data_IF_006963539687
#
_entry.id   IF_006963539687
#
_cell.length_a   1.000
_cell.length_b   1.000
_cell.length_c   1.000
_cell.angle_alpha   90.00
_cell.angle_beta   90.00
_cell.angle_gamma   90.00
#
_symmetry.space_group_name_H-M   'P 1'
#
loop_
_entity.id
_entity.type
_entity.pdbx_description
1 polymer ?
#
# COMPACT_ATOMS: atom_id res chain seq x y z
N UNK A 1 -8.51 6.15 1.06
CA UNK A 1 -9.23 4.51 0.52
C UNK A 1 -9.13 4.05 -0.51
N UNK A 2 -9.34 4.87 -1.75
CA UNK A 2 -10.03 4.23 -2.30
C UNK A 2 -8.97 3.61 -3.36
N UNK A 3 -7.38 3.77 -3.43
CA UNK A 3 -6.48 2.97 -4.02
C UNK A 3 -6.09 1.68 -2.99
N UNK A 4 -6.34 1.67 -1.99
CA UNK A 4 -6.13 0.47 -0.64
C UNK A 4 -7.18 -0.37 -1.34
N UNK A 5 -8.38 0.21 -1.02
CA UNK A 5 -9.61 -0.74 -1.90
C UNK A 5 -9.73 -1.31 -3.02
N UNK A 6 -9.05 -0.07 -4.23
CA UNK A 6 -8.76 -1.13 -5.76
C UNK A 6 -7.38 -2.39 -5.46
N UNK A 7 -6.47 -2.07 -4.37
CA UNK A 7 -5.65 -2.97 -4.80
C UNK A 7 -6.47 -4.25 -3.77
N UNK A 8 -7.59 -4.52 -2.84
CA UNK A 8 -7.07 -5.82 -2.11
C UNK A 8 -9.04 -6.27 -2.41
N UNK A 9 -9.39 -5.57 -3.61
CA UNK A 9 -10.68 -5.90 -3.94
C UNK A 9 -10.85 -7.15 -5.14
N UNK A 10 -9.44 -7.49 -5.48
CA UNK A 10 -8.94 -8.43 -6.43
C UNK A 10 -8.85 -9.72 -5.57
N UNK A 11 -8.31 -9.76 -4.46
CA UNK A 11 -7.88 -10.66 -3.62
C UNK A 11 -8.85 -11.58 -2.91
N UNK A 12 -8.89 -12.44 -3.46
CA UNK A 12 -10.23 -13.54 -2.22
C UNK A 12 -10.15 -13.80 -1.26
N UNK A 13 -11.23 -13.36 -0.89
CA UNK A 13 -11.31 -12.93 0.69
C UNK A 13 -10.99 -14.61 1.63
N UNK A 14 -11.47 -15.57 1.17
CA UNK A 14 -11.00 -16.92 2.13
C UNK A 14 -9.54 -17.40 1.93
N UNK A 15 -8.55 -16.44 0.48
CA UNK A 15 -7.43 -17.41 0.29
C UNK A 15 -6.19 -16.16 0.88
N UNK A 16 -6.70 -14.62 0.99
CA UNK A 16 -5.94 -13.90 1.00
C UNK A 16 -5.99 -12.69 2.51
N UNK A 17 -7.36 -13.08 2.77
CA UNK A 17 -7.58 -12.51 4.58
C UNK A 17 -7.94 -13.64 5.27
N UNK A 18 -7.94 -12.91 6.58
CA UNK A 18 -7.84 -13.53 7.93
C UNK A 18 -8.31 -12.93 9.17
N UNK A 19 -9.62 -12.99 10.18
CA UNK A 19 -9.46 -11.99 11.08
C UNK A 19 -8.17 -12.81 12.08
N UNK A 20 -7.41 -12.23 12.82
CA UNK A 20 -6.91 -12.47 13.89
C UNK A 20 -7.10 -12.12 15.49
N UNK A 21 -6.94 -12.32 16.19
CA UNK A 21 -6.94 -12.01 17.79
C UNK A 21 -6.22 -10.43 17.74
N UNK A 22 -6.85 -9.63 18.11
CA UNK A 22 -6.27 -8.52 18.45
C UNK A 22 -5.02 -8.61 19.63
N UNK A 23 -5.17 -9.26 20.47
CA UNK A 23 -3.78 -9.55 21.17
C UNK A 23 -2.67 -9.98 20.33
N UNK A 24 -3.06 -10.64 19.36
CA UNK A 24 -2.12 -11.41 18.33
C UNK A 24 -1.14 -10.27 17.31
N UNK A 25 -2.03 -8.91 17.04
CA UNK A 25 -1.68 -7.91 16.35
C UNK A 25 -0.81 -7.13 17.70
N UNK A 26 -0.23 -6.61 16.35
CA UNK A 26 0.96 -5.78 17.07
C UNK A 26 0.44 -3.95 17.43
N UNK A 27 -0.94 -3.95 17.99
CA UNK A 27 -1.67 -2.60 18.27
C UNK A 27 -0.96 -1.91 18.98
N UNK A 28 -0.80 -0.64 18.88
CA UNK A 28 -0.17 0.69 20.16
C UNK A 28 -1.06 0.27 21.45
N UNK A 29 -0.35 0.42 22.92
CA UNK A 29 -1.26 0.33 23.92
C UNK A 29 -2.34 1.03 24.36
N UNK A 30 -3.31 0.47 24.96
CA UNK A 30 -4.43 1.59 24.51
C UNK A 30 -5.34 1.57 23.39
N UNK A 31 -5.28 0.60 22.25
CA UNK A 31 -6.12 0.49 21.29
C UNK A 31 -7.10 -0.37 21.22
N UNK A 32 -8.53 -0.22 21.13
CA UNK A 32 -9.36 -1.05 21.57
C UNK A 32 -9.83 -2.02 20.11
N UNK A 33 -9.27 -2.17 19.47
CA UNK A 33 -10.08 -2.75 18.18
C UNK A 33 -10.84 -4.10 18.44
N UNK A 34 -12.26 -3.63 17.58
CA UNK A 34 -13.74 -4.57 17.71
C UNK A 34 -12.55 -5.81 16.77
N UNK A 35 -11.94 -5.30 15.47
CA UNK A 35 -11.94 -6.50 15.07
C UNK A 35 -10.50 -6.34 14.36
N UNK A 36 -9.92 -7.30 13.95
CA UNK A 36 -8.42 -7.09 13.27
C UNK A 36 -8.76 -7.87 12.24
N UNK A 37 -8.41 -7.21 10.71
CA UNK A 37 -8.28 -8.77 9.05
C UNK A 37 -6.54 -8.40 9.35
N UNK A 38 -6.43 -9.28 8.88
CA UNK A 38 -4.53 -9.61 7.89
C UNK A 38 -5.20 -10.09 6.50
N UNK A 39 -4.29 -9.16 5.79
CA UNK A 39 -3.99 -9.33 4.16
C UNK A 39 -2.64 -10.01 4.85
N UNK A 40 -2.17 -11.25 4.26
CA UNK A 40 -1.04 -11.99 3.86
C UNK A 40 -0.62 -12.63 2.72
N UNK A 41 0.63 -12.45 2.50
CA UNK A 41 0.75 -13.53 1.12
C UNK A 41 1.77 -14.73 1.48
N UNK A 42 1.88 -15.73 1.56
CA UNK A 42 2.60 -16.70 1.49
C UNK A 42 3.39 -16.79 0.08
N UNK A 43 5.00 -17.97 0.26
CA UNK A 43 5.59 -18.20 -0.25
C UNK A 43 5.10 -18.77 -1.53
N UNK A 44 4.08 -19.57 -0.91
CA UNK A 44 3.00 -20.67 -2.12
C UNK A 44 2.31 -19.73 -2.90
N UNK A 45 1.47 -18.75 -2.13
CA UNK A 45 0.51 -17.74 -2.92
C UNK A 45 0.86 -16.59 -3.66
N UNK A 46 2.46 -16.41 -3.40
CA UNK A 46 3.12 -15.22 -4.24
C UNK A 46 2.97 -14.79 -5.72
N UNK A 47 2.69 -16.06 -6.55
CA UNK A 47 3.16 -16.19 -7.93
C UNK A 47 1.59 -15.65 -8.49
N UNK A 48 0.64 -16.52 -7.59
CA UNK A 48 -1.08 -15.94 -7.89
C UNK A 48 -1.42 -14.87 -7.31
N UNK A 49 -0.74 -14.30 -6.39
CA UNK A 49 -0.77 -12.70 -6.08
C UNK A 49 -0.56 -11.54 -6.88
N UNK A 50 0.95 -11.67 -7.29
CA UNK A 50 1.63 -10.93 -8.14
C UNK A 50 1.02 -10.85 -9.30
N UNK A 51 0.58 -12.28 -9.65
CA UNK A 51 -0.25 -12.70 -11.09
C UNK A 51 -1.44 -11.13 -10.74
N UNK A 52 -2.49 -11.69 -9.76
CA UNK A 52 -3.40 -10.23 -9.66
C UNK A 52 -3.11 -9.16 -9.43
N UNK A 53 -1.90 -8.91 -8.48
CA UNK A 53 -1.62 -7.14 -8.33
C UNK A 53 -1.54 -6.98 -10.33
N UNK A 54 -0.55 -8.01 -10.90
CA UNK A 54 -0.31 -7.26 -12.17
C UNK A 54 -1.70 -6.70 -13.05
N UNK A 55 -2.37 -7.74 -13.12
CA UNK A 55 -3.44 -8.12 -14.20
C UNK A 55 -4.53 -7.74 -14.07
N UNK A 56 -5.15 -7.27 -12.96
CA UNK A 56 -6.60 -7.36 -12.38
C UNK A 56 -5.95 -5.70 -11.43
N UNK A 57 -5.25 -5.70 -10.10
CA UNK A 57 -5.61 -4.13 -9.10
C UNK A 57 -4.76 -3.62 -9.73
N UNK A 58 -3.36 -3.28 -10.50
CA UNK A 58 -2.51 -2.15 -10.90
C UNK A 58 -3.44 -1.82 -12.17
N UNK A 59 -3.51 -2.21 -13.13
CA UNK A 59 -4.52 -1.61 -13.84
C UNK A 59 -6.05 -0.46 -13.29
N UNK A 60 -6.31 -1.18 -12.46
CA UNK A 60 -7.59 0.00 -11.37
C UNK A 60 -6.57 1.34 -10.64
N UNK A 61 -5.74 0.80 -10.09
CA UNK A 61 -5.40 2.14 -9.47
C UNK A 61 -4.81 2.58 -10.41
N UNK A 62 -4.21 2.67 -11.27
CA UNK A 62 -3.58 3.42 -12.60
C UNK A 62 -4.85 4.27 -12.68
N UNK A 63 -6.08 3.91 -13.19
CA UNK A 63 -7.49 4.53 -13.48
C UNK A 63 -7.70 5.48 -12.87
N UNK A 64 -7.26 5.35 -10.96
CA UNK A 64 -7.80 5.87 -10.35
C UNK A 64 -6.87 6.97 -9.92
N UNK A 65 -5.29 7.25 -10.49
CA UNK A 65 -4.53 7.59 -10.01
C UNK A 65 -4.67 8.71 -11.40
N UNK A 66 -5.40 8.02 -12.52
CA UNK A 66 -5.61 9.24 -13.87
C UNK A 66 -6.61 10.26 -13.34
N UNK A 67 -7.15 10.06 -12.16
CA UNK A 67 -8.47 11.03 -11.78
C UNK A 67 -7.66 12.50 -11.72
N UNK A 68 -8.05 13.65 -11.83
CA UNK A 68 -7.22 14.99 -11.39
C UNK A 68 -6.90 15.38 -10.21
N UNK A 69 -7.76 14.79 -9.30
CA UNK A 69 -7.29 15.24 -7.83
C UNK A 69 -6.25 14.35 -6.91
N UNK A 70 -6.15 12.83 -7.83
CA UNK A 70 -5.12 12.02 -7.06
C UNK A 70 -3.43 12.73 -8.40
N UNK A 71 -3.48 13.05 -9.76
CA UNK A 71 -2.90 13.33 -10.37
C UNK A 71 -2.14 14.86 -9.63
N UNK A 72 -2.81 15.64 -9.38
CA UNK A 72 -2.42 17.06 -8.77
C UNK A 72 -1.65 16.82 -7.49
N UNK A 73 -2.63 15.80 -6.64
CA UNK A 73 -1.75 15.69 -5.41
C UNK A 73 -0.27 15.30 -5.38
N UNK A 74 -0.14 13.87 -6.23
CA UNK A 74 1.12 13.21 -6.39
C UNK A 74 1.64 13.94 -7.45
N UNK A 75 1.49 15.02 -8.31
CA UNK A 75 2.39 15.48 -9.25
C UNK A 75 2.50 14.71 -10.19
N UNK A 76 1.69 13.99 -10.66
CA UNK A 76 1.56 13.00 -11.74
C UNK A 76 1.05 13.76 -13.41
N UNK A 77 1.78 13.60 -14.18
CA UNK A 77 1.18 14.21 -15.50
C UNK A 77 0.72 13.06 -16.29
N UNK A 78 -0.35 13.79 -17.09
CA UNK A 78 -1.14 12.58 -17.85
C UNK A 78 -0.28 11.30 -18.60
N UNK A 79 1.06 11.95 -19.39
CA UNK A 79 1.67 11.26 -20.04
C UNK A 79 2.31 10.14 -19.17
N UNK A 80 2.89 9.97 -18.04
CA UNK A 80 3.18 9.06 -17.26
C UNK A 80 2.37 7.90 -16.67
N UNK A 81 1.05 8.55 -16.66
CA UNK A 81 0.10 7.39 -16.33
C UNK A 81 -0.24 6.26 -17.49
N UNK A 82 -0.48 7.28 -18.88
CA UNK A 82 -0.86 6.50 -19.73
C UNK A 82 0.49 5.45 -20.61
N UNK A 83 1.80 6.60 -20.22
CA UNK A 83 2.89 4.88 -20.18
C UNK A 83 3.01 4.39 -19.58
N UNK A 84 2.26 4.09 -18.07
CA UNK A 84 2.99 3.09 -17.28
C UNK A 84 1.86 2.35 -17.72
N UNK A 85 0.60 2.70 -18.14
CA UNK A 85 -1.05 2.13 -18.70
C UNK A 85 0.05 0.75 -20.01
N UNK A 86 0.50 1.35 -20.55
CA UNK A 86 1.00 1.07 -22.07
C UNK A 86 1.97 -0.30 -21.52
N UNK A 87 2.98 0.09 -21.17
CA UNK A 87 3.89 -0.36 -20.27
C UNK A 87 3.57 -1.60 -19.63
N UNK A 88 2.58 -2.04 -19.20
CA UNK A 88 1.89 -2.53 -18.47
C UNK A 88 0.88 -4.03 -18.96
N UNK A 89 0.48 -2.94 -20.25
CA UNK A 89 -0.21 -3.59 -21.84
C UNK A 89 0.75 -4.66 -22.67
N UNK A 90 1.89 -4.13 -22.64
CA UNK A 90 2.98 -4.62 -23.37
C UNK A 90 3.75 -5.47 -22.59
N UNK A 91 3.95 -5.56 -21.31
CA UNK A 91 4.65 -6.62 -20.86
C UNK A 91 3.93 -8.05 -21.03
N UNK A 92 4.63 -8.89 -21.92
CA UNK A 92 4.42 -10.32 -22.01
C UNK A 92 3.32 -11.10 -20.78
N UNK A 93 2.41 -11.32 -21.05
CA UNK A 93 2.13 -12.68 -19.99
C UNK A 93 3.18 -13.80 -19.87
N UNK A 94 3.78 -14.33 -20.88
CA UNK A 94 4.29 -15.70 -20.70
C UNK A 94 6.51 -14.86 -20.25
N UNK A 95 6.34 -13.49 -20.26
CA UNK A 95 7.82 -13.10 -19.92
C UNK A 95 7.38 -12.85 -18.14
N UNK A 96 5.91 -12.04 -17.72
CA UNK A 96 5.78 -12.40 -16.47
C UNK A 96 5.70 -13.92 -15.79
N UNK A 97 5.13 -14.49 -16.25
CA UNK A 97 5.34 -16.07 -16.00
C UNK A 97 6.95 -16.61 -15.57
N UNK A 98 7.81 -16.72 -16.54
CA UNK A 98 8.88 -16.93 -16.50
C UNK A 98 9.81 -16.14 -15.37
N UNK A 99 9.85 -14.65 -15.38
CA UNK A 99 10.07 -13.73 -14.14
C UNK A 99 9.54 -14.20 -12.90
N UNK A 100 8.39 -14.81 -12.63
CA UNK A 100 7.50 -14.99 -11.58
C UNK A 100 8.18 -16.64 -10.92
N UNK A 101 8.43 -17.26 -12.08
CA UNK A 101 9.15 -18.89 -11.46
C UNK A 101 10.63 -18.66 -11.36
N UNK A 102 11.16 -17.89 -11.79
CA UNK A 102 12.67 -17.39 -12.08
C UNK A 102 12.65 -16.48 -10.05
N UNK A 103 11.51 -16.23 -10.00
CA UNK A 103 11.74 -15.44 -8.61
C UNK A 103 11.18 -16.13 -7.45
N UNK A 104 10.37 -16.98 -7.69
CA UNK A 104 10.15 -18.19 -6.87
C UNK A 104 11.28 -18.99 -6.60
N UNK A 105 12.37 -19.24 -7.20
CA UNK A 105 13.52 -19.89 -6.73
C UNK A 105 14.22 -19.73 -5.67
N UNK A 106 14.42 -17.90 -5.91
CA UNK A 106 15.55 -17.30 -5.56
C UNK A 106 14.95 -16.49 -4.14
N UNK A 107 13.73 -15.82 -4.37
CA UNK A 107 12.73 -15.24 -3.15
C UNK A 107 12.22 -15.59 -2.50
N UNK A 108 12.40 -15.80 -0.95
CA UNK A 108 11.90 -16.40 0.39
C UNK A 108 10.95 -15.44 1.17
N UNK A 109 9.83 -14.82 1.38
CA UNK A 109 8.82 -14.68 2.41
C UNK A 109 8.80 -15.01 3.50
N UNK A 110 9.26 -14.08 4.19
CA UNK A 110 9.43 -14.68 5.80
C UNK A 110 8.37 -13.99 6.25
N UNK A 111 7.67 -12.94 5.73
CA UNK A 111 6.76 -12.14 6.41
C UNK A 111 6.26 -11.08 5.31
N UNK A 112 4.73 -11.11 5.01
CA UNK A 112 4.62 -10.23 4.26
C UNK A 112 2.84 -10.45 4.65
N UNK A 113 2.27 -9.29 5.46
CA UNK A 113 1.10 -9.12 6.32
C UNK A 113 0.89 -7.52 6.34
N UNK A 114 -0.48 -7.27 6.19
CA UNK A 114 -1.04 -5.61 6.32
C UNK A 114 -2.38 -6.55 7.39
N UNK A 115 -2.20 -5.36 8.29
CA UNK A 115 -2.97 -5.55 9.42
C UNK A 115 -3.66 -4.76 9.83
N UNK A 116 -5.51 -4.42 9.16
CA UNK A 116 -6.02 -3.20 9.75
C UNK A 116 -7.02 -3.56 10.36
N UNK A 117 -6.61 -2.91 11.65
CA UNK A 117 -7.85 -3.05 12.51
C UNK A 117 -9.19 -1.94 13.12
N UNK A 118 -10.05 -2.42 12.83
CA UNK A 118 -11.32 -1.60 13.30
C UNK A 118 -11.10 -1.87 14.41
N UNK A 119 -11.86 -0.45 14.38
CA UNK A 119 -12.05 0.43 15.93
C UNK A 119 -13.05 0.27 16.52
N UNK A 120 -14.09 0.39 17.52
CA UNK A 120 -15.53 0.69 18.38
C UNK A 120 -16.51 0.78 17.99
N UNK A 121 -16.46 1.47 17.05
CA UNK A 121 -16.75 2.84 15.74
C UNK A 121 -17.31 2.06 14.36
N UNK A 122 -16.12 1.04 13.89
CA UNK A 122 -16.17 0.71 12.90
C UNK A 122 -15.38 1.34 11.62
N UNK A 123 -14.63 2.15 11.91
CA UNK A 123 -13.25 2.74 11.31
C UNK A 123 -12.51 1.74 11.45
N UNK A 124 -11.42 1.78 10.31
CA UNK A 124 -10.40 1.07 9.83
C UNK A 124 -9.36 2.13 10.55
N UNK A 125 -9.28 2.24 12.19
CA UNK A 125 -8.32 3.55 12.08
C UNK A 125 -6.79 3.42 12.46
N UNK A 126 -6.42 1.54 12.80
CA UNK A 126 -5.19 1.52 12.33
C UNK A 126 -4.39 0.59 11.36
N UNK A 127 -3.43 0.39 11.15
CA UNK A 127 -2.70 -0.51 9.98
C UNK A 127 -1.34 -0.51 10.20
N UNK A 128 -1.12 -1.97 10.04
CA UNK A 128 0.38 -2.35 10.39
C UNK A 128 1.28 -3.18 9.36
N UNK A 129 1.66 -2.44 8.21
CA UNK A 129 2.63 -3.25 7.23
C UNK A 129 3.37 -3.99 7.88
N UNK A 130 3.78 -5.60 7.55
CA UNK A 130 5.24 -5.46 7.51
C UNK A 130 5.57 -6.85 6.54
N UNK A 131 6.35 -6.55 6.22
CA UNK A 131 7.54 -7.41 5.05
C UNK A 131 8.86 -7.53 5.56
N UNK A 132 9.03 -9.13 5.61
CA UNK A 132 10.16 -9.39 5.46
C UNK A 132 10.00 -10.26 4.56
N UNK A 133 11.77 -10.03 3.32
CA UNK A 133 11.56 -10.66 2.51
C UNK A 133 13.41 -11.25 2.41
N UNK A 134 13.71 -12.49 1.83
CA UNK A 134 15.08 -12.60 1.36
C UNK A 134 15.30 -13.03 -0.04
N UNK A 135 16.54 -12.41 -0.91
CA UNK A 135 16.59 -13.06 -2.17
C UNK A 135 18.17 -13.44 -2.16
N UNK A 136 18.09 -14.84 -2.54
CA UNK A 136 19.69 -15.67 -2.66
C UNK A 136 19.09 -15.97 -4.09
N UNK A 137 20.25 -15.04 -5.09
CA UNK A 137 20.55 -15.72 -6.48
C UNK A 137 22.15 -15.92 -6.78
N UNK A 138 22.06 -17.18 -6.45
CA UNK A 138 23.41 -18.42 -6.94
C UNK A 138 24.38 -17.64 -8.13
N UNK A 139 23.20 -17.51 -9.08
CA UNK A 139 24.19 -17.30 -10.42
C UNK A 139 25.10 -15.86 -10.28
N UNK A 140 24.15 -14.86 -9.91
CA UNK A 140 24.85 -13.41 -9.30
C UNK A 140 25.52 -13.25 -7.54
N UNK A 141 25.43 -14.47 -6.96
CA UNK A 141 25.94 -14.47 -5.25
C UNK A 141 25.24 -12.89 -5.33
N UNK A 142 24.22 -12.80 -5.36
CA UNK A 142 23.35 -11.85 -4.30
C UNK A 142 23.15 -12.45 -3.47
N UNK A 143 22.87 -12.24 -2.18
CA UNK A 143 22.25 -12.59 -0.60
C UNK A 143 22.12 -10.64 -0.32
N UNK A 144 20.49 -10.72 -0.30
CA UNK A 144 20.00 -9.24 0.01
C UNK A 144 18.98 -9.63 1.05
N UNK A 145 18.80 -9.01 1.86
CA UNK A 145 17.53 -8.92 3.26
C UNK A 145 17.08 -8.01 3.27
N UNK A 146 15.66 -7.85 3.39
CA UNK A 146 14.92 -6.55 3.30
C UNK A 146 14.12 -6.81 4.39
N UNK A 147 14.04 -5.96 5.14
CA UNK A 147 12.53 -6.32 6.29
C UNK A 147 12.09 -4.57 6.47
N UNK A 148 10.81 -4.51 6.65
CA UNK A 148 10.00 -3.11 6.32
C UNK A 148 8.77 -3.34 7.72
N UNK A 149 9.01 -2.05 8.14
CA UNK A 149 7.80 -2.15 9.12
C UNK A 149 7.08 -0.57 8.98
N UNK A 150 5.99 -0.90 8.76
CA UNK A 150 5.60 0.64 8.59
C UNK A 150 3.81 0.54 9.70
N UNK A 151 3.35 1.72 10.87
CA UNK A 151 2.48 1.88 11.33
C UNK A 151 1.84 3.10 10.71
N UNK A 152 0.34 2.91 10.74
CA UNK A 152 -0.54 4.22 10.59
C UNK A 152 -1.60 4.04 11.51
N UNK A 153 -2.04 5.33 12.34
CA UNK A 153 -3.02 5.42 13.07
C UNK A 153 -3.79 6.78 12.47
N UNK A 154 -5.06 6.66 12.61
CA UNK A 154 -6.06 7.40 12.17
C UNK A 154 -6.65 7.74 13.70
N UNK A 155 -6.53 9.31 14.18
CA UNK A 155 -7.36 9.37 15.34
C UNK A 155 -8.37 10.30 15.01
N UNK A 156 -8.96 10.96 16.16
CA UNK A 156 -10.40 11.72 15.78
C UNK A 156 -10.95 12.01 14.28
N UNK A 157 -11.48 10.64 13.95
CA UNK A 157 -12.02 10.42 12.47
C UNK A 157 -13.46 11.28 12.96
N UNK A 158 -13.90 12.03 12.01
CA UNK A 158 -14.88 12.66 11.45
C UNK A 158 -15.33 13.39 12.95
N UNK A 159 -13.77 13.66 13.44
CA UNK A 159 -14.62 15.05 14.91
C UNK A 159 -14.28 16.01 14.36
N UNK A 160 -14.91 17.45 14.86
CA UNK A 160 -14.53 18.89 14.16
C UNK A 160 -13.21 18.91 14.56
N UNK A 161 -12.42 19.62 14.07
CA UNK A 161 -10.97 20.21 14.70
C UNK A 161 -10.96 21.13 15.81
N UNK A 162 -10.29 20.77 17.07
CA UNK A 162 -10.69 22.17 17.84
C UNK A 162 -9.45 22.92 17.81
N UNK A 163 -9.44 23.77 17.37
CA UNK A 163 -8.41 25.12 17.09
C UNK A 163 -8.30 25.81 18.41
N UNK A 164 -7.96 25.18 19.52
CA UNK A 164 -7.68 25.59 20.59
C UNK A 164 -7.15 27.33 20.82
N UNK A 165 -6.19 27.67 19.53
CA UNK A 165 -5.72 28.69 19.23
C UNK A 165 -6.21 29.71 18.52
N UNK A 166 -7.57 29.72 18.14
CA UNK A 166 -8.33 30.25 17.18
C UNK A 166 -8.05 29.88 15.55
N UNK A 167 -9.04 30.21 14.64
CA UNK A 167 -8.00 29.74 12.96
C UNK A 167 -7.11 30.29 12.71
N UNK A 168 -6.04 30.25 12.06
CA UNK A 168 -5.29 31.12 11.21
C UNK A 168 -5.94 32.16 10.75
N UNK A 169 -5.35 33.10 10.58
CA UNK A 169 -5.65 34.37 9.88
C UNK A 169 -4.45 34.22 8.47
N UNK A 170 -3.47 34.14 8.93
CA UNK A 170 -2.16 34.17 8.14
C UNK A 170 -1.58 32.72 7.63
N UNK A 171 -2.66 32.01 6.54
CA UNK A 171 -2.64 31.01 5.85
C UNK A 171 -2.47 31.05 4.85
N UNK A 172 -1.19 30.60 4.49
CA UNK A 172 -0.79 29.90 3.11
C UNK A 172 -1.89 29.29 2.09
N UNK A 173 -2.23 29.19 1.08
CA UNK A 173 -2.80 28.19 0.16
C UNK A 173 -1.71 26.94 0.04
N UNK A 174 -2.27 26.14 -0.83
CA UNK A 174 -1.59 25.28 -0.88
C UNK A 174 -0.56 25.72 -2.37
N UNK A 175 -0.45 26.28 -3.47
CA UNK A 175 -0.03 26.66 -4.00
C UNK A 175 0.90 27.26 -3.54
N UNK A 176 0.61 28.28 -2.86
CA UNK A 176 1.31 29.41 -2.02
C UNK A 176 2.46 28.65 -1.41
N UNK A 177 2.32 27.79 -0.44
CA UNK A 177 3.75 26.83 -0.12
C UNK A 177 4.32 26.04 -1.48
N UNK A 178 3.35 25.29 -1.98
CA UNK A 178 4.73 24.76 -3.17
C UNK A 178 5.60 25.57 -3.93
N UNK A 179 5.15 27.28 -3.88
CA UNK A 179 6.21 27.87 -5.00
C UNK A 179 6.98 28.30 -4.11
N UNK A 180 6.83 28.68 -2.43
CA UNK A 180 7.80 28.80 -1.46
C UNK A 180 8.70 27.46 -1.30
N UNK A 181 7.87 26.89 -1.53
CA UNK A 181 9.47 25.12 -0.83
C UNK A 181 10.09 25.40 -2.43
N UNK A 182 9.69 25.48 -3.71
CA UNK A 182 10.31 25.45 -4.85
C UNK A 182 11.29 26.29 -4.79
N UNK A 183 10.99 27.65 -4.16
CA UNK A 183 11.99 28.22 -4.03
C UNK A 183 13.42 28.24 -3.20
N UNK A 184 13.35 27.39 -2.26
CA UNK A 184 14.04 26.57 -1.61
C UNK A 184 14.84 25.27 -2.13
N UNK A 185 14.71 25.07 -3.19
CA UNK A 185 15.17 24.08 -4.25
C UNK A 185 14.73 22.19 -3.70
N UNK A 186 13.19 22.02 -3.13
CA UNK A 186 12.95 20.61 -3.10
C UNK A 186 11.72 20.57 -4.39
#
# INVERSE_FOLDING_TARGET
MELMGALFAEYESVAYFSNIDPKEAALPEGFKAKQVVQFAITNEKVKEAVTILVNQALPKMLDILAKEEYRSMLQLTPEEIEQAKKDLQEGSQDELGKALDEMKNHLQINKFTVDTAIDENNYPAYYNVQVDVAVNDPDTQTNVKAAVQMTSHFTQINEKPAFEIGIPTDTLTLEQLQEEMSQFGY
#
